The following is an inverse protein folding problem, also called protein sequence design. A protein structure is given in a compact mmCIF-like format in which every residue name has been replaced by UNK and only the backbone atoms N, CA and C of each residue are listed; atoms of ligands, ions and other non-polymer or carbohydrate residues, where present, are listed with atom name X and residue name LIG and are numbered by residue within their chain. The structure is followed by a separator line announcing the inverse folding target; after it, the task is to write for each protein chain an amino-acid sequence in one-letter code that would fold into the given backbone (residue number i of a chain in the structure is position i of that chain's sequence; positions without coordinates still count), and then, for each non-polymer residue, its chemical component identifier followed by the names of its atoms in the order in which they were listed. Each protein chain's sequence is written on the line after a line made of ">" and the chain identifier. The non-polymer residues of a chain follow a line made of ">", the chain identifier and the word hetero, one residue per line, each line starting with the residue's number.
data_IF_417858614495
#
_entry.id   IF_417858614495
#
_cell.length_a   1.000
_cell.length_b   1.000
_cell.length_c   1.000
_cell.angle_alpha   90.00
_cell.angle_beta   90.00
_cell.angle_gamma   90.00
#
_symmetry.space_group_name_H-M   'P 1'
#
loop_
_entity.id
_entity.type
_entity.pdbx_description
1 polymer ?
#
# COMPACT_ATOMS: atom_id res chain seq x y z
N UNK A 1 -27.07 11.10 -5.47
CA UNK A 1 -27.47 10.61 -3.59
C UNK A 1 -26.81 11.84 -2.84
N UNK A 2 -27.42 12.08 -1.68
CA UNK A 2 -27.42 12.93 -1.04
C UNK A 2 -26.66 12.96 0.30
N UNK A 3 -26.67 11.10 0.51
CA UNK A 3 -26.03 10.83 1.98
C UNK A 3 -25.07 9.32 1.49
N UNK A 4 -24.17 9.26 2.15
CA UNK A 4 -23.63 8.03 1.99
C UNK A 4 -23.90 7.25 3.34
N UNK A 5 -22.82 6.60 3.67
CA UNK A 5 -23.13 5.68 5.00
C UNK A 5 -21.65 5.20 5.08
N UNK A 6 -21.52 5.11 6.64
CA UNK A 6 -20.20 5.05 7.12
C UNK A 6 -20.65 3.33 7.69
N UNK A 7 -19.42 2.56 8.03
CA UNK A 7 -18.94 1.67 8.94
C UNK A 7 -18.13 1.62 9.58
N UNK A 8 -17.88 1.31 10.89
CA UNK A 8 -16.87 1.07 12.32
C UNK A 8 -17.25 -0.09 12.73
N UNK A 9 -18.14 -1.27 11.95
CA UNK A 9 -17.64 -2.92 12.52
C UNK A 9 -16.45 -2.95 13.02
N UNK A 10 -15.44 -2.76 11.75
CA UNK A 10 -14.15 -3.40 11.86
C UNK A 10 -13.02 -3.12 12.93
N UNK A 11 -13.56 -1.70 13.88
CA UNK A 11 -12.82 -1.30 14.78
C UNK A 11 -11.84 -2.01 15.93
N UNK A 12 -12.90 -3.25 16.11
CA UNK A 12 -12.11 -3.87 17.12
C UNK A 12 -11.00 -4.79 16.64
N UNK A 13 -10.49 -4.26 15.37
CA UNK A 13 -9.10 -4.75 14.74
C UNK A 13 -7.88 -3.75 14.02
N UNK A 14 -8.84 -2.89 13.62
CA UNK A 14 -8.21 -1.45 12.80
C UNK A 14 -9.09 -0.64 13.50
N UNK A 15 -8.63 0.00 14.65
CA UNK A 15 -9.26 1.36 15.18
C UNK A 15 -9.52 2.19 14.49
N UNK A 16 -8.62 2.97 13.69
CA UNK A 16 -8.48 4.16 12.83
C UNK A 16 -9.18 3.73 11.52
N UNK A 17 -9.76 2.55 11.22
CA UNK A 17 -10.81 2.44 10.46
C UNK A 17 -12.13 2.75 10.40
N UNK A 18 -12.40 3.32 8.98
CA UNK A 18 -13.71 3.53 9.09
C UNK A 18 -14.28 3.57 7.34
N UNK A 19 -14.88 2.53 7.08
CA UNK A 19 -15.60 2.35 5.66
C UNK A 19 -16.87 3.50 5.45
N UNK A 20 -16.08 4.22 4.02
CA UNK A 20 -17.40 5.14 3.45
C UNK A 20 -17.81 4.66 2.62
N UNK A 21 -18.92 4.31 2.37
CA UNK A 21 -19.88 3.47 1.36
C UNK A 21 -21.13 3.98 0.54
N UNK A 22 -20.62 4.18 -0.83
CA UNK A 22 -21.48 4.96 -1.81
C UNK A 22 -21.88 4.13 -2.85
N UNK A 23 -23.36 4.30 -3.69
CA UNK A 23 -23.38 3.88 -4.74
C UNK A 23 -22.73 3.12 -5.97
N UNK A 24 -21.48 3.99 -5.54
CA UNK A 24 -19.99 3.81 -6.62
C UNK A 24 -18.82 2.51 -6.00
N UNK A 25 -18.97 2.70 -4.08
CA UNK A 25 -18.11 1.95 -3.85
C UNK A 25 -18.37 1.48 -2.59
N UNK A 26 -18.46 -0.13 -2.83
CA UNK A 26 -19.08 -1.08 -1.83
C UNK A 26 -17.97 -0.90 -0.40
N UNK A 27 -18.45 -1.01 1.16
CA UNK A 27 -17.71 -1.44 1.80
C UNK A 27 -16.28 -2.46 1.11
N UNK A 28 -15.36 -2.48 1.63
CA UNK A 28 -14.36 -3.34 1.13
C UNK A 28 -14.47 -4.73 1.75
N UNK A 29 -15.16 -5.09 2.14
CA UNK A 29 -15.48 -6.25 2.73
C UNK A 29 -16.97 -6.67 1.69
N UNK A 30 -17.19 -6.27 0.47
CA UNK A 30 -18.35 -6.47 -0.25
C UNK A 30 -19.25 -6.50 0.00
N UNK A 31 -19.52 -7.30 1.27
CA UNK A 31 -21.27 -7.43 1.85
C UNK A 31 -21.82 -6.59 2.26
N UNK A 32 -21.56 -5.10 2.29
CA UNK A 32 -22.31 -3.94 2.77
C UNK A 32 -22.36 -3.17 1.26
N UNK A 33 -23.36 -2.85 0.58
CA UNK A 33 -23.72 -1.93 -0.13
C UNK A 33 -24.30 -0.59 0.18
N UNK A 34 -24.59 0.60 -0.64
CA UNK A 34 -25.24 1.27 -0.21
C UNK A 34 -26.63 1.58 0.34
N UNK A 35 -27.41 0.31 -0.09
CA UNK A 35 -28.51 -0.27 -0.40
C UNK A 35 -29.09 -0.51 1.78
N UNK A 36 -28.00 -1.70 1.64
CA UNK A 36 -27.52 -1.99 3.14
C UNK A 36 -27.35 -1.21 4.02
N UNK A 37 -26.35 -0.15 4.09
CA UNK A 37 -25.95 0.99 4.60
C UNK A 37 -27.04 1.84 4.95
N UNK A 38 -28.42 1.93 4.21
CA UNK A 38 -29.18 2.22 4.09
C UNK A 38 -30.56 1.76 5.25
N UNK A 39 -30.43 0.20 4.96
CA UNK A 39 -31.56 -0.53 6.01
C UNK A 39 -30.70 -0.67 6.87
N UNK A 40 -29.19 -0.70 7.10
CA UNK A 40 -28.64 -1.35 8.23
C UNK A 40 -29.05 0.03 9.40
N UNK A 41 -28.66 1.25 8.95
CA UNK A 41 -29.01 2.92 9.79
C UNK A 41 -30.01 2.87 10.34
N UNK A 42 -31.17 2.34 9.46
CA UNK A 42 -33.00 2.66 9.77
C UNK A 42 -33.26 1.62 11.05
N UNK A 43 -32.84 0.67 10.61
CA UNK A 43 -33.03 -0.52 11.69
C UNK A 43 -32.34 -0.39 12.87
N UNK A 44 -30.67 0.11 13.35
CA UNK A 44 -30.55 0.15 14.18
C UNK A 44 -29.55 1.74 14.27
N UNK A 45 -30.12 2.84 14.42
CA UNK A 45 -29.93 3.99 14.26
C UNK A 45 -28.54 4.10 15.47
N UNK A 46 -28.05 3.50 15.95
CA UNK A 46 -27.40 3.72 17.38
C UNK A 46 -26.06 2.33 17.33
N UNK A 47 -26.46 1.80 15.85
CA UNK A 47 -25.55 0.80 15.34
C UNK A 47 -24.38 1.14 14.80
N UNK A 48 -23.31 -0.07 14.57
CA UNK A 48 -21.95 0.48 13.69
C UNK A 48 -21.72 1.29 12.20
N UNK A 49 -23.11 1.15 11.58
CA UNK A 49 -23.73 2.09 10.09
C UNK A 49 -24.59 3.14 10.44
N UNK A 50 -24.03 3.93 10.44
CA UNK A 50 -24.45 5.12 10.05
C UNK A 50 -24.32 5.75 8.70
N UNK A 51 -25.39 6.98 8.77
CA UNK A 51 -25.65 7.66 7.34
C UNK A 51 -24.09 8.97 7.84
N UNK A 52 -24.03 8.74 6.53
CA UNK A 52 -22.89 10.37 6.35
C UNK A 52 -23.33 11.22 5.41
N UNK A 53 -23.54 12.46 6.22
CA UNK A 53 -23.94 13.91 5.35
C UNK A 53 -22.94 13.95 3.65
N UNK A 54 -23.36 14.21 2.69
CA UNK A 54 -22.11 13.98 1.77
C UNK A 54 -21.69 15.54 2.00
N UNK A 55 -22.29 16.72 2.67
CA UNK A 55 -21.19 17.94 2.72
C UNK A 55 -21.36 18.54 0.91
N UNK A 56 -19.98 19.63 1.18
CA UNK A 56 -19.68 19.77 0.30
C UNK A 56 -18.86 19.31 -0.41
N UNK A 57 -19.11 19.22 -2.03
CA UNK A 57 -18.01 18.19 -2.78
C UNK A 57 -16.45 18.82 -3.04
N UNK A 58 -15.42 18.33 -2.30
CA UNK A 58 -14.31 19.39 -3.09
C UNK A 58 -13.58 18.77 -4.24
N UNK A 59 -13.90 17.33 -4.17
CA UNK A 59 -13.47 16.67 -5.64
C UNK A 59 -14.07 15.61 -6.57
N UNK A 60 -14.98 15.70 -7.81
CA UNK A 60 -15.63 14.72 -7.62
C UNK A 60 -15.04 13.31 -8.70
N UNK A 61 -13.98 13.91 -8.84
CA UNK A 61 -13.18 12.47 -9.67
C UNK A 61 -12.41 12.27 -8.82
N UNK A 62 -12.16 12.56 -7.93
CA UNK A 62 -11.21 11.86 -6.38
C UNK A 62 -12.42 11.43 -5.66
N UNK A 63 -13.82 11.18 -5.61
CA UNK A 63 -14.32 12.07 -5.03
C UNK A 63 -14.14 11.79 -3.45
N UNK A 64 -14.41 13.23 -3.10
CA UNK A 64 -13.28 13.87 -1.91
C UNK A 64 -14.42 14.44 -1.72
N UNK A 65 -15.14 14.71 -0.27
CA UNK A 65 -16.62 15.06 0.40
C UNK A 65 -15.92 15.41 1.61
N UNK A 66 -16.23 16.62 1.88
CA UNK A 66 -16.22 17.64 3.07
C UNK A 66 -16.96 16.37 4.10
N UNK A 67 -17.76 16.68 4.06
CA UNK A 67 -19.04 15.46 5.32
C UNK A 67 -18.32 14.14 5.72
N UNK A 68 -17.72 13.59 4.43
CA UNK A 68 -16.99 12.59 4.88
C UNK A 68 -15.49 12.40 5.35
N UNK A 69 -15.30 13.30 5.15
CA UNK A 69 -13.77 13.71 6.05
C UNK A 69 -14.31 14.31 7.59
N UNK A 70 -15.26 14.63 7.39
CA UNK A 70 -15.43 14.94 8.79
C UNK A 70 -15.47 13.82 9.57
N UNK A 71 -16.34 12.62 9.04
CA UNK A 71 -16.63 11.59 9.84
C UNK A 71 -15.74 10.72 10.22
N UNK A 72 -14.98 10.67 8.67
CA UNK A 72 -13.93 9.87 9.01
C UNK A 72 -12.48 10.41 10.08
N UNK A 73 -12.43 11.71 10.30
CA UNK A 73 -11.85 12.10 11.17
C UNK A 73 -11.94 12.06 12.78
N UNK A 74 -13.63 12.00 12.42
CA UNK A 74 -14.39 11.67 14.35
C UNK A 74 -14.20 10.87 14.61
N UNK A 75 -14.24 9.84 13.59
CA UNK A 75 -14.50 8.23 13.90
C UNK A 75 -13.49 7.37 14.20
N UNK A 76 -12.36 8.10 13.12
CA UNK A 76 -11.11 7.56 13.89
C UNK A 76 -9.94 8.07 14.57
N UNK A 77 -10.47 9.25 15.20
CA UNK A 77 -9.68 9.75 16.46
C UNK A 77 -9.12 10.63 16.02
N UNK A 78 -8.97 11.52 14.88
CA UNK A 78 -8.15 12.29 14.15
C UNK A 78 -6.99 11.44 13.39
N UNK A 79 -6.69 10.21 13.39
CA UNK A 79 -5.74 9.72 12.37
C UNK A 79 -5.77 10.14 11.18
N UNK A 80 -7.23 9.75 10.91
CA UNK A 80 -7.56 9.93 9.42
C UNK A 80 -8.21 11.01 9.00
N UNK A 81 -7.70 12.13 8.41
CA UNK A 81 -8.36 13.04 8.35
C UNK A 81 -9.29 14.06 6.89
N UNK A 82 -8.56 12.96 5.92
CA UNK A 82 -8.99 12.67 4.42
C UNK A 82 -8.96 11.58 3.67
N UNK A 83 -10.17 11.55 2.82
CA UNK A 83 -10.54 10.10 2.09
C UNK A 83 -10.99 10.53 0.87
N UNK A 84 -10.01 9.97 -0.23
CA UNK A 84 -10.21 10.19 -1.86
C UNK A 84 -10.75 8.88 -2.07
N UNK A 85 -12.22 8.68 -2.73
CA UNK A 85 -12.68 7.13 -2.57
C UNK A 85 -12.48 6.79 -4.13
N UNK A 86 -11.89 7.15 -5.13
CA UNK A 86 -11.20 6.68 -5.96
C UNK A 86 -9.51 6.63 -6.65
N UNK A 87 -9.10 6.38 -5.80
CA UNK A 87 -7.38 6.74 -5.81
C UNK A 87 -6.80 5.05 -4.78
N UNK A 88 -5.87 4.68 -4.78
CA UNK A 88 -4.14 4.32 -3.71
C UNK A 88 -3.58 5.03 -3.09
N UNK A 89 -3.33 6.32 -3.93
CA UNK A 89 -2.12 7.54 -3.62
C UNK A 89 -2.60 8.29 -3.05
N UNK A 90 -2.30 9.00 -2.09
CA UNK A 90 -2.22 10.48 -1.55
C UNK A 90 -2.82 10.13 -0.31
N UNK A 91 -4.37 10.10 -0.04
CA UNK A 91 -5.93 9.96 0.88
C UNK A 91 -6.26 8.65 0.25
N UNK A 92 -5.67 7.55 0.28
CA UNK A 92 -6.88 6.31 -0.33
C UNK A 92 -7.57 6.22 1.10
N UNK A 93 -8.70 5.63 0.60
CA UNK A 93 -9.50 4.99 1.85
C UNK A 93 -8.60 4.08 2.53
N UNK A 94 -8.84 4.06 3.92
CA UNK A 94 -8.06 2.89 4.91
C UNK A 94 -8.96 1.49 4.57
N UNK A 95 -8.40 0.83 5.15
CA UNK A 95 -8.37 -1.04 4.48
C UNK A 95 -8.51 -1.45 6.14
N UNK A 96 -9.44 -2.30 6.54
CA UNK A 96 -9.33 -3.17 8.20
C UNK A 96 -8.84 -4.80 7.73
N UNK A 97 -9.34 -5.12 7.07
CA UNK A 97 -8.88 -6.95 7.16
C UNK A 97 -9.26 -7.98 6.54
N UNK A 98 -10.80 -7.35 6.60
CA UNK A 98 -11.86 -8.36 5.74
C UNK A 98 -11.88 -8.26 4.44
N UNK A 99 -10.72 -7.55 3.56
CA UNK A 99 -11.05 -7.59 2.03
C UNK A 99 -11.04 -8.54 1.29
N UNK A 100 -12.30 -8.48 -0.01
CA UNK A 100 -11.63 -9.81 -0.85
C UNK A 100 -10.72 -9.72 -1.54
N UNK A 101 -10.02 -8.30 -1.81
CA UNK A 101 -8.53 -8.51 -2.58
C UNK A 101 -8.00 -7.59 -2.15
N UNK A 102 -6.71 -7.18 -2.42
CA UNK A 102 -5.60 -5.63 -2.33
C UNK A 102 -5.12 -5.95 -3.30
N UNK A 103 -4.85 -4.45 -3.73
CA UNK A 103 -3.74 -3.83 -4.22
C UNK A 103 -2.38 -4.05 -4.16
N UNK A 104 -1.22 -3.93 -5.35
CA UNK A 104 -0.09 -3.90 -4.22
C UNK A 104 0.73 -3.14 -5.76
N UNK A 105 1.82 -2.27 -5.16
CA UNK A 105 2.28 -1.28 -6.21
C UNK A 105 3.80 -1.93 -6.64
N UNK A 106 3.78 -2.03 -7.62
CA UNK A 106 5.34 -2.08 -8.64
C UNK A 106 5.98 -0.97 -8.99
N UNK A 107 6.79 -0.77 -8.23
CA UNK A 107 7.83 1.09 -8.21
C UNK A 107 8.42 0.59 -9.93
N UNK A 108 8.90 -0.30 -10.15
CA UNK A 108 9.37 -0.85 -11.59
C UNK A 108 9.29 -0.45 -13.02
N UNK A 109 7.76 -0.46 -12.92
CA UNK A 109 6.14 -0.50 -13.95
C UNK A 109 5.58 0.80 -13.75
N UNK A 110 5.53 1.18 -12.27
CA UNK A 110 4.80 2.44 -11.66
C UNK A 110 3.06 2.06 -11.63
N UNK A 111 2.94 0.53 -12.01
CA UNK A 111 1.66 -0.26 -12.08
C UNK A 111 1.11 -0.86 -10.75
N UNK A 112 0.21 -1.51 -10.91
CA UNK A 112 -0.74 -1.77 -9.79
C UNK A 112 -0.80 -3.55 -9.65
N UNK A 113 -0.53 -3.94 -9.12
CA UNK A 113 -1.11 -5.73 -9.03
C UNK A 113 -2.16 -5.95 -8.45
N UNK A 114 -3.18 -6.51 -8.11
CA UNK A 114 -4.13 -6.79 -7.58
C UNK A 114 -4.29 -8.48 -7.16
N UNK A 115 -4.16 -9.09 -5.88
CA UNK A 115 -4.55 -10.53 -5.53
C UNK A 115 -5.49 -10.90 -4.49
N UNK A 116 -6.39 -11.65 -4.73
CA UNK A 116 -7.52 -11.92 -3.87
C UNK A 116 -7.52 -12.88 -2.36
N UNK A 117 -8.22 -12.96 -2.08
CA UNK A 117 -7.72 -13.51 -0.46
C UNK A 117 -7.57 -15.22 -0.39
N UNK A 118 -8.15 -15.75 -1.69
CA UNK A 118 -7.99 -16.66 -1.57
C UNK A 118 -6.94 -17.67 -2.54
N UNK A 119 -6.01 -16.76 -2.86
CA UNK A 119 -5.32 -17.31 -4.42
C UNK A 119 -4.00 -17.36 -3.40
N UNK A 120 -3.74 -18.75 -3.08
CA UNK A 120 -2.11 -19.85 -2.82
C UNK A 120 -0.91 -19.77 -3.23
N UNK A 121 -0.56 -18.97 -4.65
CA UNK A 121 0.19 -18.52 -4.73
C UNK A 121 0.66 -17.29 -4.22
N UNK A 122 2.40 -17.13 -5.09
CA UNK A 122 2.91 -15.84 -4.87
C UNK A 122 2.75 -14.99 -6.46
N UNK A 123 2.86 -13.31 -5.85
CA UNK A 123 2.64 -12.27 -7.50
C UNK A 123 4.10 -12.51 -7.73
N UNK A 124 3.99 -11.66 -8.71
CA UNK A 124 5.43 -11.19 -9.67
C UNK A 124 6.55 -10.47 -8.67
N UNK A 125 5.88 -9.75 -7.36
CA UNK A 125 6.87 -9.01 -6.53
C UNK A 125 7.22 -10.13 -5.46
N UNK A 126 6.99 -10.88 -5.70
CA UNK A 126 7.51 -12.63 -4.93
C UNK A 126 6.61 -12.50 -3.57
N UNK A 127 5.67 -11.88 -2.96
CA UNK A 127 4.45 -11.82 -2.19
C UNK A 127 3.39 -12.47 -2.05
N UNK A 128 3.01 -13.31 -1.23
CA UNK A 128 1.54 -13.85 -0.91
C UNK A 128 0.26 -12.55 -0.29
N UNK A 129 -0.84 -13.26 -0.45
CA UNK A 129 -1.79 -12.64 -0.10
C UNK A 129 -1.96 -11.97 1.32
N UNK A 130 -1.23 -13.04 1.84
CA UNK A 130 -1.02 -12.40 3.50
C UNK A 130 0.23 -11.61 3.82
N UNK A 131 1.43 -11.73 2.97
CA UNK A 131 2.52 -10.67 3.11
C UNK A 131 1.65 -9.01 2.73
N UNK A 132 0.68 -8.86 1.73
CA UNK A 132 0.44 -7.77 0.97
C UNK A 132 -0.65 -7.07 2.13
N UNK A 133 -1.79 -8.40 2.76
CA UNK A 133 -2.59 -7.57 3.58
C UNK A 133 -1.90 -7.38 4.81
N UNK A 134 -1.50 -7.93 5.55
CA UNK A 134 -0.58 -6.71 5.88
C UNK A 134 0.12 -5.47 6.00
N UNK A 135 0.35 -5.34 5.17
CA UNK A 135 1.01 -4.00 4.52
C UNK A 135 -0.38 -3.08 4.18
N UNK A 136 -1.66 -3.39 3.62
CA UNK A 136 -2.90 -2.93 3.42
C UNK A 136 -3.48 -2.70 4.56
N UNK A 137 -3.75 -3.37 5.88
CA UNK A 137 -4.46 -3.41 6.69
C UNK A 137 -4.14 -2.85 8.06
N UNK A 138 -4.73 -2.37 8.29
CA UNK A 138 -5.31 -1.82 10.23
C UNK A 138 -4.99 -0.30 10.33
N UNK A 139 -5.88 0.27 8.98
CA UNK A 139 -7.12 1.33 9.12
C UNK A 139 -5.75 2.49 8.97
N UNK A 140 -4.97 2.23 8.48
CA UNK A 140 -3.58 3.01 7.51
C UNK A 140 -3.83 3.23 6.18
N UNK A 141 -3.71 4.88 5.84
CA UNK A 141 -3.60 4.74 4.61
C UNK A 141 -1.84 4.85 3.88
N UNK A 142 -1.91 3.70 3.01
CA UNK A 142 -0.38 3.23 2.24
C UNK A 142 -0.38 3.26 1.12
N UNK A 143 0.71 4.17 -0.07
CA UNK A 143 0.00 4.74 -1.30
C UNK A 143 0.46 3.76 -2.04
N UNK A 144 -0.82 2.36 -2.77
CA UNK A 144 -0.28 1.46 -3.51
C UNK A 144 -1.30 0.14 -2.82
N UNK A 145 -1.46 0.47 -1.63
CA UNK A 145 -1.53 -0.80 -0.43
C UNK A 145 -3.40 -0.22 -0.10
N UNK A 146 -4.19 -1.09 -1.16
CA UNK A 146 -5.46 -0.76 -0.88
C UNK A 146 -6.50 -1.99 -1.29
N UNK A 147 -7.51 -2.31 0.30
CA UNK A 147 -8.17 -3.35 0.22
C UNK A 147 -9.37 -2.78 -0.75
N UNK A 148 -9.73 -4.09 -1.72
CA UNK A 148 -11.11 -3.65 -2.60
C UNK A 148 -11.92 -5.26 -2.42
N UNK A 149 -13.13 -4.81 -2.62
CA UNK A 149 -14.19 -5.46 -2.93
C UNK A 149 -14.44 -5.80 -4.43
N UNK A 150 -14.89 -7.20 -4.60
CA UNK A 150 -15.26 -7.38 -6.06
C UNK A 150 -16.29 -6.88 -6.91
N UNK A 151 -16.81 -6.19 -6.11
CA UNK A 151 -18.18 -5.38 -6.41
C UNK A 151 -17.51 -3.59 -6.61
N UNK A 152 -16.63 -3.60 -6.30
CA UNK A 152 -15.75 -2.20 -5.99
C UNK A 152 -15.20 -2.02 -7.71
N UNK A 153 -14.48 -3.25 -7.65
CA UNK A 153 -13.63 -3.45 -9.03
C UNK A 153 -14.84 -3.59 -10.75
N UNK A 154 -15.77 -3.85 -10.49
CA UNK A 154 -16.79 -3.79 -11.46
C UNK A 154 -17.31 -2.49 -11.92
N UNK A 155 -17.32 -1.34 -10.53
CA UNK A 155 -17.60 0.18 -10.91
C UNK A 155 -16.60 0.87 -11.72
N UNK A 156 -17.48 1.69 -12.76
CA UNK A 156 -16.85 2.51 -13.53
C UNK A 156 -15.68 3.79 -12.59
N UNK A 157 -16.31 3.60 -11.50
CA UNK A 157 -15.43 4.47 -10.44
C UNK A 157 -14.18 4.03 -9.60
N UNK A 158 -13.86 2.57 -10.38
CA UNK A 158 -12.43 1.16 -10.07
C UNK A 158 -11.63 2.44 -10.45
N UNK A 159 -10.54 2.78 -8.87
CA UNK A 159 -9.55 3.85 -9.32
C UNK A 159 -8.92 4.52 -9.84
N UNK A 160 -10.46 5.58 -10.43
CA UNK A 160 -10.41 6.09 -12.05
C UNK A 160 -9.37 7.19 -11.85
N UNK A 161 -9.12 7.38 -10.66
CA UNK A 161 -7.55 8.64 -10.06
C UNK A 161 -6.46 7.84 -11.22
N UNK A 162 -6.33 7.18 -10.58
CA UNK A 162 -4.97 6.47 -10.52
C UNK A 162 -4.84 5.63 -12.44
N UNK A 163 -6.33 5.71 -13.21
CA UNK A 163 -6.05 5.15 -14.34
C UNK A 163 -7.15 4.05 -14.68
N UNK A 164 -7.82 3.43 -13.23
CA UNK A 164 -8.45 2.51 -13.38
C UNK A 164 -7.86 0.82 -13.95
N UNK A 165 -8.53 0.38 -14.61
CA UNK A 165 -7.90 -0.95 -14.98
C UNK A 165 -6.59 -0.90 -16.82
N UNK A 166 -6.75 0.33 -16.62
CA UNK A 166 -5.22 0.61 -17.56
C UNK A 166 -4.04 1.03 -16.74
N UNK A 167 -4.00 0.79 -15.12
CA UNK A 167 -2.95 1.16 -14.36
C UNK A 167 -2.76 -0.69 -13.70
N UNK A 168 -3.39 -1.35 -14.34
CA UNK A 168 -3.83 -2.57 -13.69
C UNK A 168 -2.47 -4.04 -14.47
N UNK A 169 -1.39 -4.32 -13.62
CA UNK A 169 -0.63 -4.77 -14.75
C UNK A 169 -0.73 -6.41 -14.84
N UNK A 170 -1.32 -7.24 -13.19
CA UNK A 170 -1.27 -8.29 -12.91
C UNK A 170 -2.96 -8.73 -12.11
N UNK A 171 -3.01 -9.91 -12.66
CA UNK A 171 -4.57 -10.67 -11.42
C UNK A 171 -4.04 -11.48 -11.78
N UNK A 172 -4.52 -12.54 -10.82
CA UNK A 172 -4.56 -14.41 -10.27
C UNK A 172 -5.56 -14.59 -12.00
N UNK A 173 -5.37 -15.91 -12.25
CA UNK A 173 -6.25 -16.47 -13.28
C UNK A 173 -7.79 -16.03 -12.99
N UNK A 174 -7.88 -16.89 -11.43
CA UNK A 174 -9.47 -16.85 -11.35
C UNK A 174 -9.88 -15.82 -11.39
N UNK A 175 -9.73 -14.38 -10.74
CA UNK A 175 -9.74 -13.27 -10.17
C UNK A 175 -10.22 -12.29 -11.92
N UNK A 176 -9.48 -12.87 -13.04
CA UNK A 176 -9.13 -12.29 -14.15
C UNK A 176 -10.46 -12.48 -14.56
N UNK A 177 -11.19 -13.92 -14.58
CA UNK A 177 -12.16 -14.40 -15.31
C UNK A 177 -13.07 -14.34 -14.52
N UNK A 178 -13.12 -13.63 -13.26
CA UNK A 178 -14.51 -13.19 -12.27
C UNK A 178 -14.93 -11.57 -13.30
N UNK A 179 -14.00 -11.22 -13.54
CA UNK A 179 -14.18 -9.76 -13.98
C UNK A 179 -14.16 -9.70 -15.51
N UNK A 180 -14.16 -10.65 -16.48
CA UNK A 180 -14.02 -10.56 -17.77
C UNK A 180 -15.18 -9.81 -18.22
N UNK A 181 -16.43 -9.13 -17.54
CA UNK A 181 -16.87 -8.34 -18.16
C UNK A 181 -16.78 -7.12 -18.16
N UNK A 182 -16.53 -6.67 -16.99
CA UNK A 182 -16.00 -5.43 -16.38
C UNK A 182 -14.18 -4.88 -16.74
N UNK A 183 -13.42 -5.41 -17.08
CA UNK A 183 -12.01 -5.55 -18.05
C UNK A 183 -12.37 -5.15 -19.02
N UNK A 184 -11.93 -3.74 -19.65
CA UNK A 184 -12.10 -3.23 -21.35
C UNK A 184 -11.43 -4.30 -21.75
N UNK A 185 -12.31 -4.67 -23.05
CA UNK A 185 -11.68 -5.73 -24.16
C UNK A 185 -10.83 -5.60 -24.62
N UNK A 186 -9.91 -4.55 -25.06
CA UNK A 186 -8.57 -4.21 -25.33
C UNK A 186 -7.39 -4.50 -24.24
N UNK A 187 -7.39 -4.51 -22.53
CA UNK A 187 -6.99 -4.82 -21.51
C UNK A 187 -6.83 -6.13 -21.35
N UNK A 188 -7.63 -7.08 -21.77
CA UNK A 188 -7.79 -8.62 -21.54
C UNK A 188 -7.01 -9.41 -21.60
N UNK A 189 -5.91 -9.06 -23.44
CA UNK A 189 -5.02 -9.99 -23.01
C UNK A 189 -3.61 -9.03 -22.87
N UNK A 190 -3.77 -8.02 -22.28
CA UNK A 190 -2.45 -6.79 -22.20
C UNK A 190 -2.04 -7.40 -20.85
N UNK A 191 -2.91 -7.77 -19.15
CA UNK A 191 -2.93 -8.12 -18.44
C UNK A 191 -2.72 -9.87 -17.83
N UNK A 192 -1.11 -10.03 -17.49
CA UNK A 192 -0.92 -11.20 -17.00
C UNK A 192 -1.79 -11.80 -15.96
N UNK A 193 -1.31 -12.92 -15.91
CA UNK A 193 -1.32 -13.84 -14.67
C UNK A 193 -0.36 -14.48 -14.05
N UNK A 194 -0.63 -15.56 -13.01
CA UNK A 194 0.54 -16.13 -12.23
C UNK A 194 0.97 -17.64 -13.65
N UNK A 195 0.16 -17.65 -14.52
CA UNK A 195 0.67 -18.71 -15.33
C UNK A 195 1.46 -18.37 -16.76
N UNK A 196 1.65 -16.74 -16.61
CA UNK A 196 2.24 -16.21 -17.89
C UNK A 196 3.76 -15.86 -17.03
N UNK A 197 3.63 -15.14 -15.89
CA UNK A 197 4.52 -14.08 -15.27
C UNK A 197 5.01 -14.84 -13.58
N UNK A 198 6.30 -14.65 -13.42
CA UNK A 198 6.74 -15.02 -12.53
C UNK A 198 7.33 -14.27 -11.67
N UNK A 199 7.49 -13.29 -11.81
CA UNK A 199 9.16 -11.80 -11.49
C UNK A 199 8.81 -10.55 -11.87
N UNK A 200 9.24 -9.82 -11.91
CA UNK A 200 9.08 -8.07 -11.99
C UNK A 200 10.03 -8.46 -13.58
N UNK A 201 11.01 -9.20 -13.61
CA UNK A 201 11.66 -8.80 -15.24
C UNK A 201 10.56 -9.72 -16.15
N UNK A 202 10.41 -10.42 -16.18
CA UNK A 202 9.01 -11.22 -17.04
C UNK A 202 7.89 -10.34 -16.50
N UNK A 203 7.54 -9.87 -16.00
CA UNK A 203 6.07 -8.83 -16.25
C UNK A 203 6.51 -7.58 -16.42
N UNK A 204 7.60 -7.04 -16.78
CA UNK A 204 7.94 -5.31 -17.25
C UNK A 204 8.00 -6.33 -19.04
N UNK A 205 8.69 -7.54 -19.18
CA UNK A 205 8.50 -8.05 -20.79
C UNK A 205 7.46 -8.02 -21.50
N UNK A 206 6.27 -8.94 -20.50
CA UNK A 206 5.36 -9.18 -21.22
C UNK A 206 4.09 -8.16 -21.21
N UNK A 207 4.38 -6.49 -20.75
CA UNK A 207 3.70 -5.60 -20.33
C UNK A 207 4.18 -5.25 -21.81
N UNK A 208 5.51 -4.87 -22.21
CA UNK A 208 6.21 -4.36 -23.69
C UNK A 208 5.54 -4.47 -24.54
N UNK A 209 5.76 -6.02 -24.28
CA UNK A 209 5.51 -7.06 -25.69
C UNK A 209 3.99 -7.50 -26.28
N UNK A 210 3.31 -6.96 -25.54
CA UNK A 210 1.66 -6.61 -25.56
C UNK A 210 1.30 -5.29 -25.41
N UNK A 211 2.35 -4.51 -25.56
CA UNK A 211 1.28 -3.01 -26.03
C UNK A 211 0.57 -2.73 -24.61
N UNK A 212 0.84 -2.66 -23.64
CA UNK A 212 0.46 -2.53 -22.21
C UNK A 212 0.26 -1.16 -21.85
N UNK A 213 -1.26 0.21 -21.95
CA UNK A 213 -0.85 0.87 -21.37
C UNK A 213 -0.63 1.57 -20.53
N UNK A 214 0.94 0.69 -19.87
CA UNK A 214 2.00 1.15 -18.70
C UNK A 214 2.60 1.05 -19.27
N UNK A 215 3.10 1.11 -20.64
CA UNK A 215 4.36 1.31 -21.36
C UNK A 215 4.88 2.60 -21.45
N UNK A 216 3.73 3.47 -21.66
CA UNK A 216 4.42 4.92 -21.69
C UNK A 216 4.92 5.40 -19.89
N UNK A 217 4.33 4.47 -19.17
CA UNK A 217 4.56 5.00 -17.30
C UNK A 217 6.13 4.57 -16.88
N UNK A 218 6.42 2.81 -17.98
CA UNK A 218 7.44 1.78 -18.13
C UNK A 218 8.86 3.20 -18.31
N UNK A 219 8.58 3.85 -19.62
CA UNK A 219 9.37 4.60 -19.81
C UNK A 219 10.12 5.94 -19.27
N UNK A 220 9.11 6.29 -18.70
CA UNK A 220 9.30 7.87 -17.65
C UNK A 220 9.86 7.21 -16.64
N UNK A 221 9.20 6.25 -15.87
CA UNK A 221 10.15 5.89 -14.94
C UNK A 221 11.64 5.26 -15.45
N UNK A 222 11.97 4.83 -16.09
CA UNK A 222 13.33 4.80 -16.81
C UNK A 222 14.19 5.60 -17.09
N UNK A 223 13.23 6.86 -17.49
CA UNK A 223 14.38 7.99 -18.36
C UNK A 223 14.17 8.89 -16.76
N UNK A 224 13.49 8.75 -15.44
CA UNK A 224 14.07 9.14 -14.32
C UNK A 224 15.15 8.28 -13.45
N UNK A 225 15.21 7.19 -13.68
CA UNK A 225 15.97 6.31 -12.80
C UNK A 225 17.48 6.69 -12.86
N UNK A 226 17.85 7.45 -14.22
CA UNK A 226 19.35 8.48 -13.86
C UNK A 226 19.38 9.60 -12.97
N UNK A 227 18.13 10.03 -12.12
CA UNK A 227 18.39 11.06 -11.47
C UNK A 227 18.31 11.00 -10.36
N UNK A 228 18.57 9.43 -9.98
CA UNK A 228 18.75 9.49 -8.84
C UNK A 228 19.97 8.59 -8.53
N UNK A 229 20.74 8.82 -9.24
CA UNK A 229 22.36 7.80 -9.06
C UNK A 229 22.91 8.56 -8.17
N UNK A 230 23.41 8.84 -6.78
CA UNK A 230 24.15 9.36 -5.08
C UNK A 230 25.89 10.27 -6.51
N UNK A 231 25.51 11.41 -6.41
CA UNK A 231 26.24 12.50 -6.43
C UNK A 231 27.65 11.79 -5.81
N UNK A 232 28.09 11.85 -6.85
CA UNK A 232 29.48 10.43 -6.13
C UNK A 232 30.53 11.43 -4.95
N UNK A 233 30.29 10.66 -4.30
CA UNK A 233 30.98 11.30 -2.61
C UNK A 233 32.42 11.35 -3.23
N UNK A 234 32.90 12.64 -2.66
CA UNK A 234 34.30 12.66 -3.14
C UNK A 234 35.41 11.74 -2.89
N UNK A 235 36.09 11.31 -3.69
CA UNK A 235 37.59 10.50 -3.36
C UNK A 235 38.13 10.85 -2.85
N UNK A 236 38.53 10.74 -1.09
CA UNK A 236 39.59 11.07 -0.55
C UNK A 236 40.68 10.66 -0.75
N UNK A 237 41.73 10.98 -1.55
CA UNK A 237 42.64 10.24 -1.67
C UNK A 237 43.42 9.44 -0.51
N UNK A 238 43.86 8.27 -0.20
CA UNK A 238 44.70 8.05 0.97
C UNK A 238 45.86 8.68 0.94
N UNK A 239 46.76 8.91 1.59
CA UNK A 239 48.09 9.42 1.90
C UNK A 239 49.02 7.85 2.47
N UNK A 240 49.92 7.91 1.03
CA UNK A 240 50.86 6.59 1.34
C UNK A 240 51.90 7.03 2.56
N UNK A 241 51.95 6.14 3.49
CA UNK A 241 52.46 6.07 4.72
C UNK A 241 53.35 4.97 4.70
N UNK A 242 54.76 5.28 4.56
CA UNK A 242 56.05 4.06 4.75
C UNK A 242 56.28 4.12 6.45
N UNK A 243 56.77 3.09 6.09
CA UNK A 243 56.89 1.94 7.26
C UNK A 243 58.42 2.92 9.06
N UNK A 244 58.31 3.50 9.67
CA UNK A 244 58.86 3.77 10.94
C UNK A 244 59.11 3.18 11.77
N UNK A 245 59.48 2.49 12.46
CA UNK A 245 59.88 2.25 13.67
C UNK A 245 59.90 2.85 14.90
N UNK A 246 59.57 2.48 15.96
CA UNK A 246 59.52 3.35 17.66
C UNK A 246 58.47 4.28 18.11
N UNK A 247 57.42 3.53 18.67
CA UNK A 247 56.80 3.85 20.08
C UNK A 247 56.08 2.96 21.04
N UNK A 248 55.77 2.45 21.75
CA UNK A 248 54.96 2.08 23.05
C UNK A 248 53.77 3.32 23.59
N UNK A 249 52.58 2.60 23.92
CA UNK A 249 52.08 1.49 24.26
C UNK A 249 50.27 1.37 23.67
N UNK A 250 49.81 0.47 24.29
CA UNK A 250 48.30 0.10 23.67
C UNK A 250 47.63 1.33 24.93
N UNK A 251 45.72 1.44 24.38
CA UNK A 251 45.25 1.86 24.75
C UNK A 251 43.87 1.62 23.89
N UNK A 252 43.39 0.39 25.01
CA UNK A 252 42.20 -0.02 24.18
C UNK A 252 40.74 0.74 23.58
N UNK A 253 40.14 0.36 22.45
CA UNK A 253 39.10 1.14 21.96
C UNK A 253 37.89 0.14 21.51
N UNK A 254 36.88 -0.40 21.83
CA UNK A 254 36.30 -1.10 21.69
C UNK A 254 35.66 -0.73 20.01
N UNK A 255 35.90 -1.35 19.06
CA UNK A 255 35.12 -1.10 17.80
C UNK A 255 33.93 -2.13 17.15
N UNK A 256 33.01 -1.69 17.04
CA UNK A 256 31.75 -2.63 16.99
C UNK A 256 31.40 -2.11 15.54
N UNK A 257 31.52 -2.88 14.72
CA UNK A 257 30.82 -2.59 12.98
C UNK A 257 29.86 -3.77 12.73
N UNK A 258 28.76 -3.31 12.18
CA UNK A 258 27.93 -3.75 11.54
C UNK A 258 27.51 -3.75 10.42
N UNK A 259 27.63 -5.05 9.15
CA UNK A 259 27.22 -5.10 8.13
C UNK A 259 25.91 -5.72 7.85
N UNK A 260 24.87 -5.02 7.01
CA UNK A 260 23.29 -5.60 6.69
C UNK A 260 22.73 -6.28 7.94
N UNK A 261 22.16 -5.79 9.18
CA UNK A 261 21.96 -5.78 10.37
C UNK A 261 20.58 -5.38 10.52
N UNK A 262 19.75 -6.35 11.39
CA UNK A 262 18.55 -5.21 11.59
C UNK A 262 18.76 -5.50 12.63
N UNK A 263 18.41 -4.54 13.94
CA UNK A 263 18.51 -4.52 15.36
C UNK A 263 17.15 -4.11 15.70
N UNK A 264 16.17 -4.31 16.41
CA UNK A 264 15.11 -3.64 17.22
C UNK A 264 15.88 -4.39 18.91
N UNK A 265 15.94 -3.31 19.68
CA UNK A 265 16.18 -3.42 20.86
C UNK A 265 14.99 -2.08 21.93
N UNK A 266 14.42 -2.32 22.92
CA UNK A 266 13.94 -1.17 23.62
C UNK A 266 14.74 -0.22 24.38
N UNK A 267 16.02 -0.80 25.03
CA UNK A 267 17.23 0.04 25.45
C UNK A 267 18.26 -0.80 25.14
N UNK A 268 19.49 -0.04 24.85
CA UNK A 268 20.85 -0.48 24.65
C UNK A 268 22.08 0.89 25.62
N UNK A 269 22.53 -0.01 26.77
CA UNK A 269 23.49 0.96 27.32
C UNK A 269 24.39 0.51 27.55
N UNK A 270 25.82 0.99 26.69
CA UNK A 270 26.90 0.60 26.57
C UNK A 270 27.56 1.14 27.55
N UNK A 271 28.46 0.38 28.68
CA UNK A 271 29.52 1.18 30.06
C UNK A 271 30.69 0.45 29.15
N UNK A 272 31.65 1.22 29.71
CA UNK A 272 32.94 1.47 29.58
C UNK A 272 33.55 1.07 31.16
N UNK A 273 33.65 -0.16 31.77
CA UNK A 273 34.04 -0.80 32.73
C UNK A 273 35.30 -0.25 32.95
N UNK A 274 35.89 0.61 34.02
CA UNK A 274 36.90 1.30 34.26
C UNK A 274 37.63 -0.55 35.27
N UNK A 275 38.63 0.12 35.32
CA UNK A 275 39.57 -1.24 36.47
C UNK A 275 39.27 -1.18 37.77
N UNK A 276 38.46 -0.64 38.11
CA UNK A 276 38.03 -0.55 39.95
C UNK A 276 36.68 -0.76 39.96
N UNK A 277 36.16 -0.96 39.21
CA UNK A 277 34.93 -2.28 39.11
C UNK A 277 35.09 -3.61 38.96
N UNK A 278 35.95 -4.25 38.83
CA UNK A 278 36.67 -5.78 38.55
C UNK A 278 36.71 -6.33 39.90
N UNK A 279 37.10 -5.32 41.09
CA UNK A 279 37.60 -6.49 42.13
C UNK A 279 36.41 -6.36 43.35
N UNK A 280 34.99 -5.34 43.01
CA UNK A 280 34.24 -6.20 43.88
C UNK A 280 32.93 -7.42 43.56
N UNK A 281 33.67 -7.77 42.36
CA UNK A 281 32.29 -9.07 42.36
C UNK A 281 32.88 -10.18 42.59
#
# INVERSE_FOLDING_TARGET
>A
VDVFYGCTLCQSFAPSHVCVITPERYANCGAISWFDGRAAAKVDPKGPIFEIKKGKCLDEFKGEYEGANEVVKEKSLGDVTRVQLFTTFDYPHTSCGCFEATTFYVPEVDGMGIVHRDFKGSTPAGLTFGAIADSTAGGRQVDGFHGLSFEYMRNPSFLRVDGGWNRIIWLPTELKEQMKDYIPKELWDKIPTENDVRNINELKSFLESHDHPIVERIKAVEAAAPALAPEAAPTVAAPTLAPTEGAVPAVGGLSIIFKDAKIYAKKVIVRRLSSKEREKK
#
